data_IF_903678194851
#
_entry.id   IF_903678194851
#
_cell.length_a   1.000
_cell.length_b   1.000
_cell.length_c   1.000
_cell.angle_alpha   90.00
_cell.angle_beta   90.00
_cell.angle_gamma   90.00
#
_symmetry.space_group_name_H-M   'P 1'
#
loop_
_entity.id
_entity.type
_entity.pdbx_description
1 polymer ?
#
# COMPACT_ATOMS: atom_id res chain seq x y z
N UNK A 1 36.44 28.76 29.29
CA UNK A 1 37.31 28.13 29.02
C UNK A 1 36.93 27.86 27.01
N UNK A 2 37.94 27.48 26.86
CA UNK A 2 38.33 27.74 25.34
C UNK A 2 37.34 26.35 24.35
N UNK A 3 37.18 26.63 23.57
CA UNK A 3 36.76 25.37 22.42
C UNK A 3 38.30 24.79 22.09
N UNK A 4 37.95 23.65 21.57
CA UNK A 4 39.91 23.23 20.44
C UNK A 4 39.03 22.76 19.35
N UNK A 5 40.23 23.61 18.55
CA UNK A 5 40.01 23.54 16.80
C UNK A 5 41.60 22.73 16.52
N UNK A 6 41.68 22.43 15.62
CA UNK A 6 42.86 22.05 15.33
C UNK A 6 43.09 20.03 15.22
N UNK A 7 43.29 19.52 13.81
CA UNK A 7 43.91 19.45 12.94
C UNK A 7 43.86 18.92 12.43
N UNK A 8 43.62 18.77 10.81
CA UNK A 8 43.68 18.05 9.46
C UNK A 8 43.73 18.72 8.37
N UNK A 9 44.95 19.49 8.10
CA UNK A 9 45.10 20.02 7.06
C UNK A 9 45.83 19.19 5.87
N UNK A 10 45.67 18.46 4.56
CA UNK A 10 46.55 18.50 4.00
C UNK A 10 45.55 17.19 2.82
N UNK A 11 45.13 17.59 2.01
CA UNK A 11 45.33 16.51 0.91
C UNK A 11 44.40 17.94 -0.54
N UNK A 12 45.61 18.20 -1.11
CA UNK A 12 45.06 19.01 -2.01
C UNK A 12 45.25 18.28 -3.80
N UNK A 13 44.58 18.27 -4.13
CA UNK A 13 44.77 17.61 -5.37
C UNK A 13 43.81 18.31 -6.74
N UNK A 14 45.16 19.45 -7.38
CA UNK A 14 44.80 20.15 -8.12
C UNK A 14 44.89 19.36 -9.51
N UNK A 15 44.56 19.49 -10.69
CA UNK A 15 45.00 18.94 -11.88
C UNK A 15 44.65 17.68 -12.35
N UNK A 16 43.22 17.30 -13.72
CA UNK A 16 43.44 17.37 -14.70
C UNK A 16 42.20 17.12 -15.62
N UNK A 17 41.75 18.23 -16.38
CA UNK A 17 40.47 18.08 -17.26
C UNK A 17 41.07 18.83 -18.59
N UNK A 18 40.71 17.72 -19.63
CA UNK A 18 40.91 17.74 -21.10
C UNK A 18 39.54 18.26 -21.76
N UNK A 19 39.67 19.63 -21.83
CA UNK A 19 39.21 20.27 -23.09
C UNK A 19 39.72 20.01 -24.50
N UNK A 20 39.14 19.23 -25.67
CA UNK A 20 39.62 19.95 -26.54
C UNK A 20 38.49 19.78 -27.84
N UNK A 21 37.86 20.48 -28.74
CA UNK A 21 36.85 20.99 -29.18
C UNK A 21 37.68 20.79 -30.90
N UNK A 22 37.06 20.69 -31.91
CA UNK A 22 37.08 20.91 -33.62
C UNK A 22 38.60 21.24 -34.21
N UNK A 23 38.50 19.85 -35.54
CA UNK A 23 37.86 20.31 -36.86
C UNK A 23 38.87 19.52 -37.97
N UNK A 24 38.28 19.78 -39.28
CA UNK A 24 37.99 18.80 -40.14
C UNK A 24 39.20 18.35 -41.38
N UNK A 25 38.96 17.86 -41.81
CA UNK A 25 39.88 17.48 -43.27
C UNK A 25 39.66 16.07 -43.97
N UNK A 26 39.13 15.54 -45.11
CA UNK A 26 39.13 15.31 -46.59
C UNK A 26 40.86 15.25 -46.79
N UNK A 27 40.13 13.63 -47.41
CA UNK A 27 40.77 12.72 -48.43
C UNK A 27 41.82 13.28 -49.51
N UNK A 28 42.57 11.98 -50.12
CA UNK A 28 41.70 11.35 -51.16
C UNK A 28 42.12 9.51 -51.27
N UNK A 29 40.89 9.23 -52.18
CA UNK A 29 40.86 7.43 -53.24
C UNK A 29 42.20 6.64 -53.43
N UNK A 30 41.86 5.55 -53.65
CA UNK A 30 41.89 4.88 -54.81
C UNK A 30 41.25 3.18 -54.48
N UNK A 31 39.76 3.24 -55.43
CA UNK A 31 39.65 2.20 -56.54
C UNK A 31 39.93 0.52 -56.29
N UNK A 32 38.64 -0.22 -56.74
CA UNK A 32 37.95 -0.30 -57.59
C UNK A 32 37.23 -1.70 -57.62
N UNK A 33 36.12 -1.62 -58.68
CA UNK A 33 34.95 -2.89 -59.33
C UNK A 33 33.55 -2.88 -58.33
N UNK A 34 32.78 -2.50 -59.42
CA UNK A 34 31.52 -2.96 -59.70
C UNK A 34 30.89 -3.85 -59.40
N UNK A 35 29.62 -3.95 -58.59
CA UNK A 35 28.37 -4.15 -60.11
C UNK A 35 26.85 -3.67 -59.72
N UNK A 36 26.40 -2.58 -60.98
CA UNK A 36 25.39 -2.25 -60.78
C UNK A 36 24.07 -3.76 -61.43
N UNK A 37 22.95 -2.99 -59.99
CA UNK A 37 21.59 -3.10 -61.11
C UNK A 37 20.27 -1.76 -60.50
N UNK A 38 20.01 -1.76 -61.66
CA UNK A 38 18.92 -0.48 -61.46
C UNK A 38 17.14 -0.70 -62.05
N UNK A 39 16.20 -0.47 -60.93
CA UNK A 39 15.55 -0.65 -61.30
C UNK A 39 14.82 1.26 -60.65
N UNK A 40 14.00 1.39 -61.95
CA UNK A 40 13.32 2.97 -61.16
C UNK A 40 12.02 2.38 -61.21
N UNK A 41 11.02 3.75 -60.30
CA UNK A 41 9.70 3.75 -60.92
C UNK A 41 9.37 4.57 -59.29
N UNK A 42 8.63 5.63 -59.45
CA UNK A 42 8.25 6.83 -60.57
C UNK A 42 8.01 7.66 -59.10
N UNK A 43 8.20 8.93 -59.73
CA UNK A 43 7.67 10.39 -59.11
C UNK A 43 6.57 10.89 -59.66
N UNK A 44 5.23 10.67 -59.00
CA UNK A 44 4.19 11.19 -59.15
C UNK A 44 3.94 12.58 -58.14
N UNK A 45 4.35 13.81 -58.79
CA UNK A 45 3.90 15.10 -58.14
C UNK A 45 2.49 15.27 -58.63
N UNK A 46 1.57 15.30 -57.24
CA UNK A 46 0.54 15.86 -57.27
C UNK A 46 0.18 17.15 -56.88
N UNK A 47 -0.40 18.15 -57.82
CA UNK A 47 -0.55 19.69 -57.17
C UNK A 47 -1.79 19.43 -56.27
N UNK A 48 -2.43 20.39 -55.07
CA UNK A 48 -2.92 20.52 -54.60
C UNK A 48 -4.49 21.00 -55.77
N UNK A 49 -5.15 20.45 -54.71
CA UNK A 49 -6.13 21.40 -55.04
C UNK A 49 -7.02 21.56 -53.38
N UNK A 50 -6.49 23.01 -52.97
CA UNK A 50 -6.94 23.48 -51.80
C UNK A 50 -8.37 23.13 -52.21
N UNK A 51 -9.15 22.40 -51.20
CA UNK A 51 -10.36 22.12 -50.89
C UNK A 51 -10.62 22.65 -49.60
N UNK A 52 -11.29 23.66 -49.44
CA UNK A 52 -11.92 24.06 -48.21
C UNK A 52 -12.43 22.80 -47.32
N UNK A 53 -11.48 21.81 -46.83
CA UNK A 53 -12.25 20.25 -45.98
C UNK A 53 -12.42 20.97 -44.91
N UNK A 54 -12.80 21.71 -44.14
CA UNK A 54 -13.31 21.59 -42.72
C UNK A 54 -12.91 20.45 -42.06
N UNK A 55 -11.55 20.49 -42.00
CA UNK A 55 -11.11 19.06 -41.32
C UNK A 55 -12.05 18.43 -39.97
N UNK A 56 -13.07 17.16 -39.97
CA UNK A 56 -13.55 17.11 -38.75
C UNK A 56 -12.77 16.69 -37.42
N UNK A 57 -13.26 17.77 -37.03
CA UNK A 57 -11.72 17.89 -35.40
C UNK A 57 -12.67 16.91 -34.48
N UNK A 58 -12.74 15.10 -34.78
CA UNK A 58 -12.89 14.55 -34.18
C UNK A 58 -11.31 13.93 -33.98
N UNK A 59 -11.33 13.23 -32.72
CA UNK A 59 -9.92 12.72 -32.40
C UNK A 59 -10.43 11.44 -32.07
N UNK A 60 -10.08 9.77 -32.09
CA UNK A 60 -9.90 8.48 -31.71
C UNK A 60 -9.41 8.61 -30.42
N UNK A 61 -9.31 8.36 -29.68
CA UNK A 61 -8.50 8.24 -28.44
C UNK A 61 -8.52 6.74 -28.85
N UNK A 62 -7.39 6.45 -27.34
CA UNK A 62 -7.25 5.21 -27.15
C UNK A 62 -8.14 4.15 -26.60
N UNK A 63 -8.72 4.10 -25.71
CA UNK A 63 -9.88 3.94 -25.27
C UNK A 63 -10.94 3.20 -26.51
N UNK A 64 -10.38 3.69 -27.55
CA UNK A 64 -11.44 3.33 -29.05
C UNK A 64 -12.77 4.59 -29.13
N UNK A 65 -13.00 5.30 -28.21
CA UNK A 65 -14.04 6.34 -28.20
C UNK A 65 -13.63 7.72 -29.24
N UNK A 66 -14.39 8.36 -29.44
CA UNK A 66 -13.86 9.33 -30.75
C UNK A 66 -14.77 10.47 -30.13
N UNK A 67 -14.03 11.45 -30.16
CA UNK A 67 -14.20 12.57 -29.58
C UNK A 67 -14.16 13.95 -30.39
N UNK A 68 -15.14 15.07 -30.33
CA UNK A 68 -15.73 16.01 -30.77
C UNK A 68 -14.55 17.00 -30.09
N UNK A 69 -14.09 18.05 -30.75
CA UNK A 69 -13.15 18.71 -30.00
C UNK A 69 -13.39 20.25 -30.88
N UNK A 70 -14.30 20.24 -31.76
CA UNK A 70 -14.73 21.64 -32.54
C UNK A 70 -15.13 22.75 -32.01
N UNK A 71 -15.18 22.39 -30.31
CA UNK A 71 -15.75 23.80 -29.19
C UNK A 71 -14.36 24.02 -28.89
N UNK A 72 -13.34 23.30 -28.92
CA UNK A 72 -11.79 23.76 -28.22
C UNK A 72 -11.15 25.03 -28.78
N UNK A 73 -10.67 25.92 -28.06
CA UNK A 73 -9.60 26.47 -28.51
C UNK A 73 -8.52 25.91 -28.91
N UNK A 74 -7.54 26.41 -29.84
CA UNK A 74 -6.55 26.06 -30.27
C UNK A 74 -5.46 25.37 -29.33
N UNK A 75 -4.99 25.92 -27.73
CA UNK A 75 -4.41 25.58 -27.29
C UNK A 75 -5.13 24.56 -26.42
N UNK A 76 -6.29 24.14 -25.92
CA UNK A 76 -7.18 23.12 -25.27
C UNK A 76 -6.86 21.95 -26.21
N UNK A 77 -7.35 22.53 -28.03
CA UNK A 77 -7.69 21.01 -28.16
C UNK A 77 -5.75 20.16 -28.73
N UNK A 78 -5.22 20.96 -28.66
CA UNK A 78 -3.93 20.49 -28.57
C UNK A 78 -3.33 19.81 -27.06
N UNK A 79 -4.14 20.25 -26.28
CA UNK A 79 -3.35 19.15 -25.10
C UNK A 79 -4.65 18.11 -24.89
N UNK A 80 -5.59 18.20 -25.08
CA UNK A 80 -7.24 17.04 -25.70
C UNK A 80 -6.63 15.73 -26.04
N UNK A 81 -5.89 16.33 -27.33
CA UNK A 81 -4.85 15.66 -28.65
C UNK A 81 -4.47 14.57 -27.85
N UNK A 82 -3.73 15.41 -27.19
CA UNK A 82 -2.18 14.65 -26.24
C UNK A 82 -2.76 13.73 -25.55
N UNK A 83 -3.81 14.56 -24.74
CA UNK A 83 -4.49 13.68 -23.48
C UNK A 83 -5.33 12.49 -23.89
N UNK A 84 -5.60 12.45 -25.26
CA UNK A 84 -6.36 11.34 -25.50
C UNK A 84 -5.73 10.28 -26.47
N UNK A 85 -4.58 10.66 -26.95
CA UNK A 85 -3.41 9.76 -27.76
C UNK A 85 -2.42 9.30 -27.12
N UNK A 86 -1.99 9.77 -26.00
CA UNK A 86 -0.88 9.78 -25.08
C UNK A 86 -0.71 8.07 -24.44
N UNK A 87 0.03 7.96 -23.65
CA UNK A 87 -0.24 6.30 -23.06
C UNK A 87 0.45 7.11 -21.30
N UNK A 88 -0.98 7.86 -20.86
CA UNK A 88 -0.03 8.15 -19.51
C UNK A 88 -0.29 6.63 -18.52
N UNK A 89 0.79 6.39 -18.16
CA UNK A 89 1.10 4.90 -16.80
C UNK A 89 1.07 5.52 -16.21
N UNK A 90 -0.21 5.36 -15.03
CA UNK A 90 -0.74 5.35 -14.04
C UNK A 90 0.22 3.91 -13.06
N UNK A 91 0.93 4.81 -12.18
CA UNK A 91 1.66 3.65 -11.67
C UNK A 91 0.79 3.30 -10.37
N UNK A 92 0.03 4.07 -9.59
CA UNK A 92 -0.95 3.71 -8.10
C UNK A 92 -2.70 4.65 -8.73
N UNK A 93 -3.32 4.01 -7.99
CA UNK A 93 -4.39 5.28 -7.92
C UNK A 93 -5.18 4.55 -6.15
N UNK A 94 -5.97 5.36 -6.18
CA UNK A 94 -6.27 5.09 -4.81
C UNK A 94 -8.14 6.01 -4.62
N UNK A 95 -9.20 5.79 -4.08
CA UNK A 95 -10.20 6.38 -3.34
C UNK A 95 -9.74 7.58 -2.80
N UNK A 96 -10.24 8.65 -2.15
CA UNK A 96 -9.96 9.51 -0.92
C UNK A 96 -11.47 9.97 -0.47
N UNK A 97 -11.56 10.46 0.66
CA UNK A 97 -12.35 11.83 0.87
C UNK A 97 -13.12 12.57 0.31
N UNK A 98 -12.57 12.94 -0.92
CA UNK A 98 -12.48 14.52 -1.67
C UNK A 98 -12.73 13.58 -3.00
N UNK A 99 -12.73 12.80 -3.43
CA UNK A 99 -12.70 11.58 -4.65
C UNK A 99 -11.66 11.07 -5.03
N UNK A 100 -10.94 10.98 -5.99
CA UNK A 100 -10.22 9.80 -6.51
C UNK A 100 -8.81 10.61 -7.22
N UNK A 101 -7.55 9.83 -6.37
CA UNK A 101 -6.13 10.34 -6.89
C UNK A 101 -5.53 9.10 -7.66
N UNK A 102 -4.93 9.62 -8.72
CA UNK A 102 -4.14 8.69 -9.86
C UNK A 102 -2.59 9.47 -9.93
N UNK A 103 -1.99 8.36 -9.60
CA UNK A 103 0.12 8.94 -9.84
C UNK A 103 -0.10 8.49 -10.94
N UNK A 104 0.87 9.35 -11.65
CA UNK A 104 1.54 8.94 -13.12
C UNK A 104 2.96 8.49 -12.94
N UNK A 105 3.45 7.82 -13.62
CA UNK A 105 4.70 7.92 -13.48
C UNK A 105 6.01 8.59 -13.57
N UNK A 106 5.47 9.59 -14.62
CA UNK A 106 6.08 11.09 -14.88
C UNK A 106 5.79 11.78 -13.62
N UNK A 107 5.49 11.41 -12.40
CA UNK A 107 5.47 12.05 -11.13
C UNK A 107 4.30 13.02 -10.85
N UNK A 108 3.31 13.96 -12.05
CA UNK A 108 2.19 14.33 -12.10
C UNK A 108 0.81 13.57 -11.05
N UNK A 109 0.69 14.22 -10.04
CA UNK A 109 -1.27 13.39 -9.71
C UNK A 109 -1.65 14.26 -10.16
N UNK A 110 -2.73 13.42 -9.99
CA UNK A 110 -4.29 13.74 -10.77
C UNK A 110 -5.42 13.92 -9.54
N UNK A 111 -5.89 14.63 -8.96
CA UNK A 111 -7.11 14.39 -8.10
C UNK A 111 -8.36 15.19 -8.96
N UNK A 112 -9.41 13.76 -8.68
CA UNK A 112 -10.80 14.12 -9.69
C UNK A 112 -12.22 13.48 -8.50
N UNK A 113 -12.32 15.24 -8.31
CA UNK A 113 -13.48 15.37 -6.92
C UNK A 113 -14.95 15.92 -7.09
N UNK A 114 -15.51 16.21 -6.77
CA UNK A 114 -17.07 16.51 -6.84
C UNK A 114 -17.12 18.29 -6.93
N UNK A 115 -15.58 18.36 -6.93
CA UNK A 115 -15.40 20.28 -6.56
C UNK A 115 -14.53 20.39 -8.32
N UNK A 116 -14.18 19.83 -9.00
CA UNK A 116 -13.45 19.01 -10.27
C UNK A 116 -12.08 18.85 -9.85
N UNK A 117 -11.02 18.91 -11.11
CA UNK A 117 -9.66 18.15 -10.95
C UNK A 117 -9.06 19.21 -10.71
N UNK A 118 -7.96 18.27 -9.77
CA UNK A 118 -6.77 19.35 -9.72
C UNK A 118 -5.54 18.50 -10.41
N UNK A 119 -4.62 19.04 -10.75
CA UNK A 119 -3.37 18.01 -11.19
C UNK A 119 -1.80 19.11 -10.76
N UNK A 120 -0.64 18.45 -10.50
CA UNK A 120 0.47 18.54 -10.30
C UNK A 120 1.93 18.86 -11.14
N UNK A 121 1.07 19.34 -12.21
CA UNK A 121 2.02 19.13 -13.40
C UNK A 121 2.00 20.64 -13.62
N UNK A 122 3.42 20.95 -14.20
CA UNK A 122 3.49 22.25 -14.49
C UNK A 122 2.29 23.71 -15.91
N UNK A 123 1.72 22.82 -16.43
CA UNK A 123 0.31 23.48 -17.35
C UNK A 123 -0.36 23.35 -16.05
N UNK A 124 -0.58 23.12 -15.35
CA UNK A 124 -2.11 23.24 -14.51
C UNK A 124 -1.82 23.97 -13.41
N UNK A 125 -0.54 23.96 -12.64
CA UNK A 125 0.26 24.85 -11.72
C UNK A 125 0.24 26.62 -12.34
N UNK A 126 0.43 26.63 -13.83
CA UNK A 126 0.42 27.85 -14.34
C UNK A 126 -0.60 28.41 -14.34
N UNK A 127 -1.79 27.33 -14.62
CA UNK A 127 -3.27 27.75 -15.46
C UNK A 127 -3.77 26.84 -14.68
N UNK A 128 -4.57 27.24 -12.91
CA UNK A 128 -5.34 25.91 -12.65
C UNK A 128 -6.85 26.20 -13.36
N UNK A 129 -7.14 26.87 -14.11
CA UNK A 129 -8.80 26.72 -14.71
C UNK A 129 -8.42 26.19 -16.12
N UNK A 130 -8.12 25.92 -16.28
CA UNK A 130 -7.31 24.85 -17.73
C UNK A 130 -6.96 23.44 -17.37
N UNK A 131 -7.75 22.56 -18.39
CA UNK A 131 -7.54 21.56 -18.54
C UNK A 131 -6.18 20.87 -18.84
N UNK A 132 -5.22 20.18 -18.02
CA UNK A 132 -3.45 19.55 -18.70
C UNK A 132 -4.50 18.08 -19.32
N UNK A 133 -3.33 17.60 -20.47
CA UNK A 133 -3.54 16.75 -20.92
C UNK A 133 -3.92 15.01 -19.65
N UNK A 134 -3.00 15.44 -18.42
CA UNK A 134 -3.62 14.08 -17.63
C UNK A 134 -4.75 13.85 -17.18
N UNK A 135 -5.46 15.06 -17.39
CA UNK A 135 -7.21 14.96 -16.72
C UNK A 135 -8.42 14.10 -17.77
N UNK A 136 -7.59 14.02 -19.17
CA UNK A 136 -8.39 13.22 -20.05
C UNK A 136 -8.41 11.76 -20.14
N UNK A 137 -7.88 11.02 -18.49
CA UNK A 137 -8.29 9.67 -18.19
C UNK A 137 -9.62 9.19 -18.62
N UNK A 138 -10.88 9.46 -18.71
CA UNK A 138 -11.52 9.55 -18.54
C UNK A 138 -12.11 8.15 -19.79
N UNK A 139 -11.27 8.14 -20.65
CA UNK A 139 -11.41 6.97 -21.78
C UNK A 139 -11.27 5.50 -21.00
N UNK A 140 -10.42 5.75 -19.80
CA UNK A 140 -10.55 4.32 -19.10
C UNK A 140 -11.47 3.99 -18.39
N UNK A 141 -11.96 4.80 -18.22
CA UNK A 141 -13.28 4.46 -16.95
C UNK A 141 -14.98 4.08 -17.96
N UNK A 142 -14.51 4.30 -18.86
CA UNK A 142 -16.19 4.01 -19.68
C UNK A 142 -16.06 2.52 -20.41
N UNK A 143 -16.93 1.78 -19.74
CA UNK A 143 -17.01 0.25 -20.23
C UNK A 143 -17.07 -0.14 -21.60
N UNK A 144 -17.98 0.79 -22.43
CA UNK A 144 -18.07 0.54 -24.07
C UNK A 144 -18.40 1.90 -24.30
N UNK A 145 -17.40 1.69 -25.60
CA UNK A 145 -17.33 2.96 -26.24
C UNK A 145 -19.13 3.45 -27.01
N UNK A 146 -19.10 4.43 -26.75
CA UNK A 146 -20.62 5.11 -27.15
C UNK A 146 -20.63 5.32 -28.47
N UNK A 147 -21.96 4.79 -29.40
CA UNK A 147 -21.98 5.07 -30.92
C UNK A 147 -21.93 6.71 -31.40
N UNK A 148 -21.81 7.42 -30.88
CA UNK A 148 -22.21 9.09 -31.18
C UNK A 148 -20.34 9.55 -30.38
N UNK A 149 -19.65 10.68 -31.09
CA UNK A 149 -19.07 11.23 -30.93
C UNK A 149 -18.97 11.75 -29.28
N UNK A 150 -18.40 12.20 -28.72
CA UNK A 150 -18.36 12.78 -27.11
C UNK A 150 -17.91 14.52 -27.37
N UNK A 151 -18.59 14.92 -27.30
CA UNK A 151 -18.16 16.68 -27.19
C UNK A 151 -17.57 16.86 -25.66
N UNK A 152 -16.37 17.06 -26.21
CA UNK A 152 -15.24 17.84 -25.04
C UNK A 152 -15.59 19.16 -24.26
N UNK A 153 -15.73 19.02 -23.34
CA UNK A 153 -15.63 20.50 -23.08
C UNK A 153 -14.55 21.32 -22.58
N UNK A 154 -14.20 22.71 -22.75
CA UNK A 154 -13.15 23.21 -22.77
C UNK A 154 -11.86 23.00 -21.37
N UNK A 155 -12.53 22.76 -20.18
CA UNK A 155 -12.84 22.16 -18.88
C UNK A 155 -12.33 20.79 -18.65
N UNK A 156 -12.26 19.53 -19.91
CA UNK A 156 -12.03 18.34 -19.68
C UNK A 156 -12.89 17.57 -19.21
N UNK A 157 -14.41 18.08 -18.89
CA UNK A 157 -15.34 17.79 -18.68
C UNK A 157 -16.49 17.04 -19.82
N UNK A 158 -17.02 16.10 -19.49
CA UNK A 158 -17.68 15.63 -20.58
C UNK A 158 -19.11 15.63 -20.33
N UNK A 159 -19.31 16.29 -20.79
CA UNK A 159 -21.13 17.04 -20.56
C UNK A 159 -22.47 16.14 -20.78
N UNK A 160 -22.00 14.99 -21.34
CA UNK A 160 -23.41 13.87 -21.53
C UNK A 160 -22.88 12.23 -20.81
N UNK A 161 -21.81 12.34 -19.82
CA UNK A 161 -21.06 11.22 -19.48
C UNK A 161 -21.65 11.84 -17.60
N UNK A 162 -21.90 10.63 -16.85
CA UNK A 162 -22.25 11.03 -15.73
C UNK A 162 -20.61 11.58 -14.92
N UNK A 163 -20.63 12.07 -13.73
CA UNK A 163 -19.81 12.77 -13.34
C UNK A 163 -18.70 11.61 -13.23
N UNK A 164 -17.41 11.77 -13.28
CA UNK A 164 -16.09 11.22 -13.29
C UNK A 164 -16.64 9.64 -11.63
N UNK A 165 -16.79 10.80 -10.76
CA UNK A 165 -16.81 9.63 -9.56
C UNK A 165 -17.45 8.97 -9.69
N UNK A 166 -19.07 9.22 -10.25
CA UNK A 166 -20.12 8.19 -10.43
C UNK A 166 -19.62 6.81 -11.26
N UNK A 167 -18.73 7.10 -12.23
CA UNK A 167 -18.07 6.34 -12.94
C UNK A 167 -17.05 5.29 -11.88
N UNK A 168 -16.70 5.56 -11.04
CA UNK A 168 -15.52 5.35 -10.05
C UNK A 168 -16.23 4.58 -9.24
N UNK A 169 -17.48 4.94 -8.66
CA UNK A 169 -18.07 4.50 -7.40
C UNK A 169 -17.90 3.30 -6.63
N UNK A 170 -17.27 2.51 -5.69
CA UNK A 170 -17.34 0.90 -5.40
C UNK A 170 -16.54 0.08 -6.80
N UNK A 171 -15.79 1.03 -7.92
CA UNK A 171 -14.95 0.22 -8.99
C UNK A 171 -13.92 0.38 -9.38
N UNK A 172 -13.34 1.35 -8.64
CA UNK A 172 -11.73 1.67 -8.87
C UNK A 172 -10.84 0.94 -8.75
N UNK A 173 -11.16 -0.04 -7.44
CA UNK A 173 -10.12 -1.60 -7.62
C UNK A 173 -9.91 -2.25 -8.87
N UNK A 174 -11.22 -2.77 -9.16
CA UNK A 174 -11.70 -3.40 -10.41
C UNK A 174 -11.25 -2.43 -11.30
N UNK A 175 -11.44 -1.60 -11.72
CA UNK A 175 -10.76 -1.04 -13.12
C UNK A 175 -9.39 -0.95 -12.73
N UNK A 176 -8.44 -0.79 -11.54
CA UNK A 176 -6.66 -0.99 -11.34
C UNK A 176 -6.35 -2.11 -11.47
N UNK A 177 -7.25 -3.26 -11.23
CA UNK A 177 -6.98 -4.85 -11.69
C UNK A 177 -6.82 -5.18 -13.24
N UNK A 178 -7.68 -4.44 -14.16
CA UNK A 178 -8.22 -4.47 -15.36
C UNK A 178 -7.10 -3.88 -16.59
N UNK A 179 -6.51 -2.30 -15.71
CA UNK A 179 -5.56 -1.91 -16.27
C UNK A 179 -4.48 -1.91 -15.80
N UNK A 180 -4.17 -2.91 -14.41
CA UNK A 180 -2.71 -3.43 -14.22
C UNK A 180 -2.29 -2.13 -13.60
N UNK A 181 -2.84 -1.44 -12.72
CA UNK A 181 -2.36 -0.45 -12.02
C UNK A 181 -2.32 -0.56 -10.76
N UNK A 182 -1.45 -0.11 -9.92
CA UNK A 182 -1.70 -0.19 -8.27
C UNK A 182 -2.07 0.25 -7.54
N UNK A 183 -3.43 -0.46 -7.02
CA UNK A 183 -5.23 0.49 -6.04
C UNK A 183 -4.18 -0.06 -4.74
N UNK A 184 -4.00 1.85 -4.10
CA UNK A 184 -3.82 1.78 -2.67
C UNK A 184 -4.88 1.93 -1.83
N UNK A 185 -5.01 1.46 -0.81
CA UNK A 185 -6.29 1.64 -0.33
C UNK A 185 -5.70 3.20 0.75
N UNK A 186 -6.72 4.16 0.66
CA UNK A 186 -6.42 5.29 1.31
C UNK A 186 -6.66 5.48 2.91
N UNK A 187 -6.41 6.32 3.83
CA UNK A 187 -6.76 6.41 5.25
C UNK A 187 -8.41 6.17 5.04
N UNK A 188 -9.60 6.56 4.22
CA UNK A 188 -10.80 6.81 4.17
C UNK A 188 -11.41 5.29 4.46
N UNK A 189 -10.35 3.99 3.72
CA UNK A 189 -10.60 2.88 3.62
C UNK A 189 -9.92 1.60 4.37
N UNK A 190 -9.58 2.85 5.46
CA UNK A 190 -8.29 1.89 6.52
C UNK A 190 -7.27 1.66 5.92
N UNK A 191 -6.89 2.26 4.82
CA UNK A 191 -5.30 2.35 4.66
C UNK A 191 -4.40 3.18 5.40
N UNK A 192 -3.14 2.91 4.90
CA UNK A 192 -1.84 3.80 5.32
C UNK A 192 -2.13 5.45 5.64
N UNK A 193 -1.99 6.50 5.84
CA UNK A 193 -1.75 7.76 5.96
C UNK A 193 -0.24 7.74 5.00
N UNK A 194 -0.26 9.23 4.79
CA UNK A 194 1.30 9.72 3.75
C UNK A 194 2.37 9.74 5.26
N UNK A 195 1.88 10.15 6.37
CA UNK A 195 2.72 10.04 7.84
C UNK A 195 3.00 8.73 7.82
N UNK A 196 1.94 7.64 8.10
CA UNK A 196 2.65 6.03 8.58
C UNK A 196 3.41 5.66 7.15
N UNK A 197 3.12 5.78 6.37
CA UNK A 197 4.00 5.25 5.10
C UNK A 197 5.71 6.14 5.33
N UNK A 198 5.29 7.00 5.67
CA UNK A 198 7.10 7.74 5.92
C UNK A 198 7.45 6.88 7.15
N UNK A 199 6.70 6.99 8.45
CA UNK A 199 6.99 6.43 9.33
C UNK A 199 7.20 4.66 9.14
N UNK A 200 6.61 3.97 8.88
CA UNK A 200 6.86 3.01 8.46
C UNK A 200 8.36 2.58 7.86
N UNK A 201 8.76 3.28 6.56
CA UNK A 201 10.05 3.40 5.91
C UNK A 201 11.06 3.31 6.91
N UNK A 202 10.94 4.89 7.71
CA UNK A 202 11.80 5.46 8.33
C UNK A 202 12.37 4.05 9.60
N UNK A 203 11.29 3.63 10.37
CA UNK A 203 11.41 2.55 11.16
C UNK A 203 11.63 1.15 11.03
N UNK A 204 11.87 1.15 9.62
CA UNK A 204 12.48 0.07 8.69
C UNK A 204 13.91 -0.03 8.57
N UNK A 205 14.92 0.87 9.15
CA UNK A 205 16.29 0.60 9.47
C UNK A 205 16.38 -0.01 10.91
N UNK A 206 15.02 0.07 11.51
CA UNK A 206 15.47 -0.17 12.59
C UNK A 206 15.21 -1.67 12.74
N UNK A 207 16.02 -2.42 13.55
CA UNK A 207 15.26 -3.92 13.53
C UNK A 207 13.94 -4.63 14.90
N UNK A 208 14.19 -3.15 15.66
CA UNK A 208 13.38 -3.40 16.79
C UNK A 208 11.80 -2.49 17.10
N UNK A 209 12.22 -1.08 16.50
CA UNK A 209 11.01 -0.22 16.63
C UNK A 209 10.17 -0.70 15.48
N UNK A 210 8.71 -0.61 16.28
CA UNK A 210 7.75 -0.41 15.11
C UNK A 210 7.43 0.38 14.71
N UNK A 211 6.82 0.93 13.59
CA UNK A 211 5.98 2.31 12.96
C UNK A 211 5.64 3.05 14.17
N UNK A 212 4.81 2.39 14.90
CA UNK A 212 3.67 2.96 15.90
C UNK A 212 4.72 3.35 16.88
N UNK A 213 5.93 3.18 16.44
CA UNK A 213 6.86 3.33 18.49
C UNK A 213 8.12 4.29 17.40
N UNK A 214 8.15 4.64 16.60
CA UNK A 214 9.02 5.22 16.06
C UNK A 214 8.88 6.77 16.22
N UNK A 215 9.49 7.43 17.01
CA UNK A 215 10.03 8.77 16.61
C UNK A 215 8.08 9.23 17.15
N UNK A 216 7.58 8.66 18.18
CA UNK A 216 5.97 9.92 18.38
C UNK A 216 6.06 11.30 19.03
N UNK A 217 7.86 11.98 18.82
CA UNK A 217 7.59 13.07 18.91
C UNK A 217 7.56 14.21 17.94
N UNK A 218 7.42 13.01 16.51
CA UNK A 218 6.91 13.47 14.77
C UNK A 218 5.53 13.73 14.67
N UNK A 219 4.64 14.36 15.85
CA UNK A 219 3.58 15.03 15.25
C UNK A 219 3.53 15.95 14.23
N UNK A 220 3.16 15.84 13.02
CA UNK A 220 3.44 16.89 11.59
C UNK A 220 1.53 17.32 11.55
N UNK A 221 1.01 18.60 11.59
CA UNK A 221 -0.13 18.57 10.98
C UNK A 221 -0.28 18.35 8.96
N UNK A 222 -0.81 17.18 8.59
CA UNK A 222 -0.79 16.81 6.88
C UNK A 222 -1.71 18.23 6.82
N UNK A 223 -2.20 18.99 7.15
CA UNK A 223 -2.69 19.62 6.52
C UNK A 223 -1.79 21.75 6.73
N UNK A 224 -0.56 21.49 6.97
CA UNK A 224 0.28 22.63 7.22
C UNK A 224 1.43 22.25 5.85
N UNK A 225 1.41 23.15 4.60
CA UNK A 225 2.21 23.41 3.67
C UNK A 225 3.47 23.84 4.72
N UNK A 226 4.73 23.26 4.40
CA UNK A 226 5.67 23.54 4.77
C UNK A 226 6.52 24.05 3.51
N UNK A 227 7.89 24.68 3.28
CA UNK A 227 8.96 25.37 2.60
C UNK A 227 9.79 24.27 2.96
N UNK A 228 10.72 23.72 2.34
CA UNK A 228 11.94 22.71 2.02
C UNK A 228 12.81 23.10 3.53
N UNK A 229 13.25 24.12 3.32
CA UNK A 229 13.95 25.07 4.41
C UNK A 229 13.20 25.22 5.77
N UNK A 230 11.82 25.32 5.85
CA UNK A 230 10.98 24.52 7.17
C UNK A 230 10.97 23.51 7.93
N UNK A 231 11.59 22.39 6.57
CA UNK A 231 10.85 20.84 7.03
C UNK A 231 12.53 20.85 7.81
N UNK A 232 13.61 21.67 7.92
CA UNK A 232 14.77 21.13 8.53
C UNK A 232 14.81 21.31 9.61
N UNK A 233 15.10 20.30 10.51
CA UNK A 233 15.67 20.39 12.21
C UNK A 233 16.74 20.45 12.34
N UNK A 234 17.75 21.54 12.52
CA UNK A 234 18.77 21.56 13.11
C UNK A 234 19.37 20.61 14.25
N UNK A 235 20.11 19.99 13.95
CA UNK A 235 20.84 18.83 14.55
C UNK A 235 19.87 17.37 15.00
N UNK A 236 18.72 17.34 13.86
CA UNK A 236 18.15 15.64 13.79
C UNK A 236 17.80 15.06 12.51
N UNK A 237 18.65 14.47 11.61
CA UNK A 237 18.28 14.09 10.20
C UNK A 237 17.17 13.20 10.43
N UNK A 238 16.80 12.48 10.97
CA UNK A 238 15.23 12.01 11.09
C UNK A 238 14.17 12.58 11.12
N UNK A 239 14.34 13.99 12.16
CA UNK A 239 12.72 14.36 12.16
C UNK A 239 12.78 15.64 10.74
N UNK A 240 14.14 15.75 10.37
CA UNK A 240 14.41 16.59 9.13
C UNK A 240 14.04 15.59 7.86
N UNK A 241 14.20 14.49 7.99
CA UNK A 241 13.85 13.98 6.39
C UNK A 241 12.48 13.42 6.69
N UNK A 242 12.16 12.84 8.18
CA UNK A 242 10.08 12.71 8.12
C UNK A 242 9.33 14.23 8.03
N UNK A 243 9.91 15.00 7.95
CA UNK A 243 9.59 16.44 7.32
C UNK A 243 9.68 16.86 6.10
N UNK A 244 10.71 16.13 5.69
CA UNK A 244 10.29 16.37 4.15
C UNK A 244 9.85 15.40 3.08
N UNK A 245 9.45 14.17 3.74
CA UNK A 245 8.95 13.37 3.29
C UNK A 245 7.54 13.72 3.35
N UNK A 246 7.19 14.17 4.16
CA UNK A 246 5.80 14.55 4.33
C UNK A 246 5.61 15.51 3.68
N UNK A 247 6.13 16.28 3.20
CA UNK A 247 5.45 17.60 2.94
C UNK A 247 6.19 18.10 1.31
N UNK A 248 6.93 17.30 0.82
CA UNK A 248 7.77 16.79 -0.42
C UNK A 248 7.70 15.70 -1.68
N UNK A 249 6.79 16.05 -2.71
CA UNK A 249 6.49 14.78 -3.21
C UNK A 249 7.79 14.18 -3.99
N UNK A 250 8.87 15.11 -3.77
CA UNK A 250 10.18 14.47 -4.54
C UNK A 250 10.63 13.68 -3.97
N UNK A 251 11.33 13.80 -2.75
CA UNK A 251 11.36 13.31 -1.10
C UNK A 251 10.57 12.28 -0.87
N UNK A 252 8.96 12.22 -0.87
CA UNK A 252 8.02 11.05 -0.52
C UNK A 252 8.56 9.51 -2.01
N UNK A 253 8.49 10.21 -3.09
CA UNK A 253 8.81 9.41 -4.25
C UNK A 253 9.86 8.76 -4.11
N UNK A 254 10.85 9.15 -3.71
CA UNK A 254 12.63 8.74 -3.41
C UNK A 254 12.73 8.07 -2.55
N UNK A 255 11.89 8.38 -1.58
CA UNK A 255 11.57 6.86 -0.54
C UNK A 255 11.14 5.88 -0.80
N UNK A 256 9.91 5.88 -1.42
CA UNK A 256 9.18 4.70 -1.47
C UNK A 256 9.97 3.69 -2.45
N UNK A 257 10.52 4.48 -3.51
CA UNK A 257 11.53 3.93 -4.46
C UNK A 257 12.64 2.79 -3.52
N UNK A 258 13.61 3.74 -2.80
CA UNK A 258 14.15 3.09 -1.78
C UNK A 258 13.93 1.63 -1.11
N UNK A 259 12.69 2.23 -0.08
CA UNK A 259 12.33 1.33 0.54
C UNK A 259 10.59 1.13 0.28
N UNK A 260 9.98 -0.47 -0.89
CA UNK A 260 8.98 -0.09 -1.42
C UNK A 260 8.09 -0.35 0.44
N UNK A 261 6.53 -0.24 -0.04
CA UNK A 261 5.48 0.02 1.07
C UNK A 261 5.01 -2.06 1.02
N UNK A 262 5.64 -3.01 0.07
CA UNK A 262 5.80 -4.21 -0.14
C UNK A 262 6.76 -4.47 1.28
N UNK A 263 8.03 -4.33 1.00
CA UNK A 263 9.29 -4.61 1.66
C UNK A 263 9.09 -4.13 3.15
N UNK A 264 8.37 -2.77 3.49
CA UNK A 264 8.13 -2.38 4.80
C UNK A 264 6.84 -3.30 5.54
N UNK A 265 5.88 -3.91 4.39
CA UNK A 265 4.71 -4.85 5.46
C UNK A 265 5.64 -5.98 5.20
N UNK A 266 6.62 -6.41 5.01
CA UNK A 266 7.64 -8.07 4.99
C UNK A 266 8.34 -7.70 6.53
N UNK A 267 8.62 -6.23 6.53
CA UNK A 267 9.89 -6.06 8.04
C UNK A 267 8.59 -5.54 9.41
N UNK A 268 7.57 -5.24 8.67
CA UNK A 268 6.61 -4.59 9.85
C UNK A 268 6.46 -6.49 10.59
N UNK A 269 5.97 -7.25 9.88
CA UNK A 269 4.91 -8.77 10.39
C UNK A 269 6.35 -9.45 10.77
N UNK A 270 7.80 -9.38 10.50
CA UNK A 270 8.97 -9.79 10.93
C UNK A 270 9.56 -9.75 12.05
N UNK A 271 9.02 -7.91 12.73
CA UNK A 271 9.37 -6.97 13.99
C UNK A 271 8.34 -7.77 15.02
N UNK A 272 6.80 -7.77 14.39
CA UNK A 272 5.97 -8.53 15.31
C UNK A 272 6.29 -9.39 15.85
N UNK A 273 6.84 -10.98 14.79
CA UNK A 273 6.88 -11.99 14.91
C UNK A 273 7.95 -12.19 16.26
N UNK A 274 9.33 -11.56 15.63
CA UNK A 274 10.56 -11.84 16.68
C UNK A 274 10.06 -11.34 18.07
N UNK A 275 9.26 -9.95 18.04
CA UNK A 275 8.98 -9.50 19.14
C UNK A 275 8.27 -10.91 20.44
N UNK A 276 7.09 -11.52 19.46
CA UNK A 276 6.53 -12.00 20.10
C UNK A 276 7.26 -13.79 20.77
N UNK A 277 8.07 -14.11 19.84
CA UNK A 277 8.87 -15.07 20.02
C UNK A 277 9.70 -14.45 21.02
N UNK A 278 10.41 -13.55 20.92
CA UNK A 278 11.66 -12.89 22.36
C UNK A 278 10.39 -13.44 23.74
N UNK A 279 9.37 -12.46 23.43
CA UNK A 279 8.55 -12.36 24.92
C UNK A 279 8.19 -13.83 25.44
N UNK A 280 7.74 -14.59 24.42
CA UNK A 280 7.26 -16.37 24.61
C UNK A 280 8.95 -16.56 25.60
N UNK A 281 10.27 -16.76 24.73
CA UNK A 281 11.57 -17.06 25.35
C UNK A 281 11.36 -16.95 26.36
N UNK A 282 11.49 -15.79 26.48
CA UNK A 282 11.83 -14.55 27.99
C UNK A 282 10.52 -15.44 29.25
N UNK A 283 9.82 -15.40 28.65
CA UNK A 283 8.68 -15.78 29.67
C UNK A 283 9.07 -17.29 30.22
N UNK A 284 9.44 -18.51 28.98
CA UNK A 284 10.05 -19.17 29.67
C UNK A 284 11.31 -19.30 30.14
N UNK A 285 12.21 -18.90 30.12
CA UNK A 285 13.12 -18.50 31.08
C UNK A 285 12.84 -18.38 32.38
N UNK A 286 12.43 -17.04 32.45
CA UNK A 286 11.68 -16.85 34.01
C UNK A 286 11.29 -17.76 34.55
N UNK A 287 10.11 -18.34 33.59
CA UNK A 287 9.49 -19.92 34.37
C UNK A 287 10.25 -20.73 34.84
N UNK A 288 11.23 -21.05 34.30
CA UNK A 288 12.27 -22.17 34.88
C UNK A 288 13.27 -21.89 35.52
N UNK A 289 13.84 -20.35 35.47
CA UNK A 289 14.67 -20.00 36.74
C UNK A 289 14.26 -19.51 37.92
N UNK A 290 12.49 -18.96 37.93
CA UNK A 290 11.82 -18.22 38.81
C UNK A 290 13.30 -17.79 39.90
N UNK A 291 13.16 -16.66 38.62
CA UNK A 291 14.52 -16.01 40.10
C UNK A 291 13.65 -15.08 40.97
N UNK A 292 13.98 -15.24 42.12
CA UNK A 292 13.73 -14.36 43.29
C UNK A 292 14.08 -13.11 43.62
N UNK A 293 13.72 -12.34 42.17
CA UNK A 293 14.20 -11.24 42.15
C UNK A 293 13.21 -10.29 42.83
N UNK A 294 13.54 -9.64 44.14
CA UNK A 294 13.11 -8.55 45.08
C UNK A 294 13.04 -7.42 43.88
N UNK A 295 13.49 -7.22 42.53
CA UNK A 295 13.57 -6.39 41.91
C UNK A 295 11.56 -6.00 41.35
N UNK A 296 11.17 -4.99 41.38
CA UNK A 296 9.77 -4.77 41.43
C UNK A 296 9.80 -4.48 39.40
N UNK A 297 10.13 -5.85 38.96
CA UNK A 297 9.44 -6.06 37.23
C UNK A 297 9.72 -7.28 36.89
N UNK A 298 8.88 -8.43 37.80
CA UNK A 298 9.24 -9.93 37.33
C UNK A 298 8.22 -9.43 35.97
N UNK A 299 8.40 -10.68 35.52
CA UNK A 299 7.56 -11.26 33.97
C UNK A 299 6.29 -11.57 34.19
N UNK A 300 5.06 -11.19 34.75
CA UNK A 300 4.11 -11.61 35.13
C UNK A 300 3.23 -12.05 34.15
N UNK A 301 2.41 -13.21 34.28
CA UNK A 301 1.54 -14.04 33.40
C UNK A 301 0.45 -13.07 32.56
N UNK A 302 -0.14 -12.88 33.20
CA UNK A 302 -1.18 -11.36 33.22
C UNK A 302 -0.39 -9.94 32.06
N UNK A 303 0.62 -10.09 32.80
CA UNK A 303 1.55 -8.93 31.62
C UNK A 303 1.57 -9.42 30.25
N UNK A 304 2.48 -10.69 30.49
CA UNK A 304 3.00 -11.79 28.63
C UNK A 304 1.29 -11.53 28.25
N UNK A 305 0.06 -11.98 28.55
CA UNK A 305 -0.70 -12.35 27.83
C UNK A 305 -1.57 -10.82 27.13
N UNK A 306 -1.45 -9.99 28.57
CA UNK A 306 -1.80 -8.46 27.65
C UNK A 306 -1.09 -8.01 26.17
N UNK A 307 0.42 -8.01 26.51
CA UNK A 307 1.28 -7.77 25.47
C UNK A 307 1.18 -8.83 24.51
N UNK A 308 0.97 -9.94 24.26
CA UNK A 308 0.57 -11.04 23.29
C UNK A 308 -0.93 -10.50 22.84
N UNK A 309 -1.93 -9.90 23.68
CA UNK A 309 -2.76 -9.29 22.64
C UNK A 309 -2.70 -8.09 21.98
N UNK A 310 -2.01 -7.35 22.57
CA UNK A 310 -1.93 -6.04 21.89
C UNK A 310 -1.64 -6.21 20.64
N UNK A 311 -0.21 -7.22 20.82
CA UNK A 311 0.39 -7.93 19.66
C UNK A 311 0.10 -8.18 18.36
N UNK A 312 -1.50 -9.51 18.53
CA UNK A 312 -2.55 -10.08 17.92
C UNK A 312 -3.10 -8.63 17.31
N UNK A 313 -3.48 -7.74 18.26
CA UNK A 313 -4.27 -7.12 17.51
C UNK A 313 -3.62 -5.89 16.77
N UNK A 314 -2.45 -5.63 17.10
CA UNK A 314 -1.46 -4.88 16.23
C UNK A 314 -1.50 -5.50 14.36
N UNK A 315 -1.32 -7.00 14.57
CA UNK A 315 -1.21 -7.56 13.24
C UNK A 315 -2.39 -7.68 12.90
N UNK A 316 -3.73 -7.74 13.33
CA UNK A 316 -5.00 -7.50 12.91
C UNK A 316 -5.08 -6.64 12.02
N UNK A 317 -5.01 -5.00 12.94
CA UNK A 317 -5.14 -3.93 11.80
C UNK A 317 -3.97 -3.88 11.02
N UNK A 318 -2.92 -4.18 11.09
CA UNK A 318 -2.17 -3.75 10.05
C UNK A 318 -1.97 -4.96 8.95
N UNK A 319 -2.90 -5.71 8.71
CA UNK A 319 -3.59 -6.43 7.80
C UNK A 319 -4.56 -6.00 6.86
N UNK A 320 -5.31 -5.17 7.49
CA UNK A 320 -5.98 -4.10 6.58
C UNK A 320 -5.20 -2.99 5.83
N UNK A 321 -4.87 -2.37 6.97
CA UNK A 321 -3.57 -1.01 6.44
C UNK A 321 -3.02 -1.82 5.54
N UNK A 322 -2.27 -2.71 5.49
CA UNK A 322 -0.87 -2.50 4.56
C UNK A 322 -1.70 -3.40 3.46
N UNK A 323 -2.98 -4.22 2.96
CA UNK A 323 -3.30 -4.84 2.37
C UNK A 323 -2.93 -3.83 0.41
N UNK A 324 -2.81 -4.70 -0.53
CA UNK A 324 -2.56 -6.73 -0.72
C UNK A 324 -0.85 -6.94 0.03
N UNK A 325 -0.24 -6.21 0.64
CA UNK A 325 1.01 -6.79 0.79
C UNK A 325 1.07 -7.06 2.64
N UNK A 326 2.48 -8.00 2.80
CA UNK A 326 2.25 -8.20 3.60
C UNK A 326 1.58 -9.72 4.26
N UNK A 327 0.61 -10.50 3.41
CA UNK A 327 -0.38 -10.96 4.56
C UNK A 327 0.02 -12.39 4.56
N UNK A 328 1.11 -12.67 3.63
CA UNK A 328 1.78 -13.80 3.79
C UNK A 328 2.65 -13.99 5.38
N UNK A 329 3.51 -13.03 5.95
CA UNK A 329 4.03 -12.71 6.95
C UNK A 329 3.08 -12.75 8.05
N UNK A 330 2.02 -11.69 8.13
CA UNK A 330 0.75 -11.73 8.91
C UNK A 330 0.46 -13.50 9.49
N UNK A 331 0.08 -14.24 8.20
CA UNK A 331 -0.39 -15.63 8.60
C UNK A 331 0.54 -16.59 8.73
N UNK A 332 1.94 -16.32 8.24
CA UNK A 332 3.06 -17.07 9.99
C UNK A 332 2.95 -16.72 10.79
N UNK A 333 3.15 -15.63 11.40
CA UNK A 333 3.26 -14.64 12.66
C UNK A 333 2.16 -15.27 13.13
N UNK A 334 0.46 -15.28 12.75
CA UNK A 334 -0.08 -15.81 13.29
C UNK A 334 -0.57 -17.19 13.34
N UNK A 335 0.10 -18.14 13.27
CA UNK A 335 -0.02 -19.63 12.90
C UNK A 335 1.09 -19.73 13.46
N UNK A 336 2.44 -19.36 13.40
CA UNK A 336 3.40 -19.78 14.28
C UNK A 336 3.14 -19.03 15.95
N UNK A 337 2.21 -18.06 16.09
CA UNK A 337 2.15 -17.87 17.91
C UNK A 337 1.09 -18.91 18.16
N UNK A 338 0.49 -19.29 17.30
CA UNK A 338 -1.23 -20.13 17.74
C UNK A 338 -0.48 -21.28 17.80
N UNK A 339 0.61 -22.00 17.35
CA UNK A 339 1.10 -23.14 17.54
C UNK A 339 2.05 -23.31 18.32
N UNK A 340 2.72 -22.14 18.98
CA UNK A 340 3.44 -21.64 20.72
C UNK A 340 2.67 -21.75 21.33
N UNK A 341 1.30 -21.13 21.37
CA UNK A 341 0.57 -21.12 22.42
C UNK A 341 -0.29 -22.74 23.08
N UNK A 342 -0.21 -23.63 21.88
CA UNK A 342 -0.15 -24.65 21.60
C UNK A 342 0.16 -25.52 22.47
N UNK A 343 1.63 -25.61 22.03
CA UNK A 343 2.57 -26.37 22.82
C UNK A 343 3.24 -25.70 24.16
N UNK A 344 2.11 -24.82 24.76
CA UNK A 344 2.02 -24.29 26.13
C UNK A 344 1.11 -24.31 27.16
N UNK A 345 0.35 -25.40 26.59
CA UNK A 345 -0.78 -26.15 27.96
C UNK A 345 -0.26 -26.81 28.55
N UNK A 346 0.11 -26.48 29.64
CA UNK A 346 0.57 -26.85 30.91
C UNK A 346 0.99 -26.01 31.96
N UNK A 347 0.74 -25.98 33.20
CA UNK A 347 1.11 -24.73 34.14
C UNK A 347 2.45 -24.16 34.03
N UNK A 348 2.75 -22.96 33.87
CA UNK A 348 4.15 -22.34 33.61
C UNK A 348 5.28 -22.64 34.43
N UNK A 349 4.79 -22.97 35.57
CA UNK A 349 5.74 -23.23 36.97
C UNK A 349 5.64 -24.93 36.78
N UNK A 350 5.82 -25.75 35.68
CA UNK A 350 5.63 -26.93 35.85
C UNK A 350 7.57 -27.43 35.50
N UNK A 351 7.82 -28.42 36.62
CA UNK A 351 9.49 -28.39 36.58
C UNK A 351 10.09 -27.45 36.67
N UNK A 352 9.98 -26.56 37.47
CA UNK A 352 11.20 -25.15 37.58
C UNK A 352 11.70 -26.02 38.52
N UNK A 353 13.20 -24.94 38.35
CA UNK A 353 14.28 -25.55 39.10
C UNK A 353 14.43 -24.96 40.89
N UNK A 354 13.57 -24.06 41.33
CA UNK A 354 12.99 -23.50 42.46
C UNK A 354 12.49 -24.14 43.31
N UNK A 355 11.58 -25.14 42.68
CA UNK A 355 10.32 -25.43 43.44
C UNK A 355 9.34 -24.85 43.87
N UNK A 356 9.09 -23.13 42.94
CA UNK A 356 8.24 -22.68 43.25
C UNK A 356 7.06 -23.23 42.40
N UNK A 357 5.70 -22.94 43.44
CA UNK A 357 4.09 -23.30 43.13
C UNK A 357 3.46 -21.95 42.47
N UNK A 358 3.59 -20.74 42.67
CA UNK A 358 3.03 -19.84 42.58
C UNK A 358 3.83 -18.38 42.10
N UNK A 359 3.55 -17.55 41.28
CA UNK A 359 3.78 -16.05 41.61
C UNK A 359 3.38 -15.64 42.50
N UNK A 360 1.89 -15.03 42.56
CA UNK A 360 1.33 -14.34 43.34
C UNK A 360 0.19 -14.83 44.20
N UNK A 361 -0.27 -15.88 44.28
CA UNK A 361 -1.16 -16.95 44.41
C UNK A 361 -2.38 -17.45 44.12
N UNK A 362 -2.29 -17.03 42.41
CA UNK A 362 -2.77 -17.97 41.34
C UNK A 362 -2.84 -19.45 41.41
N UNK A 363 -3.39 -19.63 40.94
CA UNK A 363 -3.89 -21.37 40.42
C UNK A 363 -3.27 -21.78 39.12
N UNK A 364 -3.29 -22.94 39.07
CA UNK A 364 -2.61 -23.63 38.17
C UNK A 364 -3.35 -23.30 36.31
N UNK A 365 -4.49 -23.16 36.67
CA UNK A 365 -5.36 -22.34 35.31
C UNK A 365 -4.52 -21.11 34.94
N UNK A 366 -4.73 -20.13 35.86
CA UNK A 366 -4.16 -18.95 35.72
C UNK A 366 -2.98 -18.68 35.17
N UNK A 367 -1.65 -19.53 36.06
CA UNK A 367 -0.77 -19.27 34.89
C UNK A 367 -0.25 -20.63 33.30
N UNK A 368 -1.49 -20.79 33.20
CA UNK A 368 -1.63 -22.23 31.54
C UNK A 368 -1.76 -21.05 30.45
N UNK A 369 -0.83 -20.78 29.56
CA UNK A 369 -1.17 -19.65 28.47
C UNK A 369 -2.11 -20.04 27.67
N UNK A 370 -2.06 -21.32 27.21
CA UNK A 370 -3.10 -21.77 26.47
C UNK A 370 -4.78 -21.83 27.31
N UNK A 371 -4.73 -22.14 28.64
CA UNK A 371 -6.42 -21.83 29.00
C UNK A 371 -6.75 -20.69 29.32
N UNK A 372 -5.50 -19.67 29.46
CA UNK A 372 -6.14 -18.54 29.58
C UNK A 372 -6.79 -17.65 28.32
N UNK A 373 -6.22 -18.02 26.99
CA UNK A 373 -5.60 -17.60 25.59
C UNK A 373 -7.11 -17.78 25.38
N UNK A 374 -6.93 -19.78 24.53
CA UNK A 374 -7.73 -20.17 24.03
C UNK A 374 -8.73 -20.68 24.67
N UNK A 375 -8.61 -21.57 26.37
CA UNK A 375 -9.49 -21.94 27.06
C UNK A 375 -10.74 -21.49 27.70
N UNK A 376 -10.68 -20.26 27.86
CA UNK A 376 -12.05 -19.71 28.24
C UNK A 376 -12.81 -18.38 26.57
N UNK A 377 -12.66 -19.00 25.65
CA UNK A 377 -13.45 -18.95 24.32
C UNK A 377 -14.99 -18.75 24.46
N UNK A 378 -15.46 -19.56 24.98
CA UNK A 378 -16.83 -19.99 25.79
C UNK A 378 -17.53 -18.73 26.75
N UNK A 379 -16.31 -18.32 28.01
CA UNK A 379 -16.62 -17.69 28.29
C UNK A 379 -16.96 -16.04 28.48
N UNK A 380 -15.69 -15.69 27.47
CA UNK A 380 -15.39 -14.57 26.39
C UNK A 380 -16.16 -14.32 25.31
N UNK A 381 -16.46 -15.23 24.68
CA UNK A 381 -17.00 -15.44 23.18
C UNK A 381 -15.35 -14.36 22.43
N UNK A 382 -14.55 -14.37 22.80
CA UNK A 382 -13.20 -13.78 21.79
C UNK A 382 -12.67 -15.44 21.33
N UNK A 383 -11.87 -14.79 19.91
CA UNK A 383 -11.66 -16.47 19.26
C UNK A 383 -10.61 -15.69 19.13
N UNK A 384 -9.51 -15.91 20.24
CA UNK A 384 -8.21 -15.65 19.92
C UNK A 384 -7.18 -15.68 18.91
N UNK A 385 -6.63 -15.30 18.43
CA UNK A 385 -5.64 -14.95 16.94
C UNK A 385 -5.92 -15.24 15.65
N UNK A 386 -7.63 -16.34 16.18
CA UNK A 386 -8.84 -16.74 14.92
C UNK A 386 -9.68 -15.25 14.26
N UNK A 387 -10.01 -14.83 15.18
CA UNK A 387 -10.69 -13.50 14.70
C UNK A 387 -9.39 -12.65 13.57
N UNK A 388 -8.34 -12.66 14.44
CA UNK A 388 -7.36 -11.94 13.16
C UNK A 388 -6.92 -12.95 11.98
N UNK A 389 -6.80 -14.05 12.21
CA UNK A 389 -6.63 -14.78 10.92
C UNK A 389 -7.77 -14.73 10.18
N UNK A 390 -9.31 -14.39 10.19
CA UNK A 390 -10.33 -13.97 9.09
C UNK A 390 -10.20 -12.77 8.40
N UNK A 391 -8.84 -11.70 8.80
CA UNK A 391 -8.60 -11.20 7.92
C UNK A 391 -7.87 -11.29 6.61
N UNK A 392 -7.20 -12.33 6.80
CA UNK A 392 -6.01 -13.07 6.13
C UNK A 392 -6.81 -13.38 5.30
N UNK A 393 -6.27 -12.93 3.61
CA UNK A 393 -6.89 -14.11 2.42
C UNK A 393 -6.62 -15.38 2.32
N UNK A 394 -7.10 -16.22 2.15
CA UNK A 394 -6.94 -17.21 2.05
C UNK A 394 -6.21 -18.00 1.02
N UNK A 395 -5.72 -17.32 -0.10
CA UNK A 395 -4.59 -17.67 -0.88
C UNK A 395 -3.12 -17.63 -0.09
N UNK A 396 -3.46 -16.76 0.99
CA UNK A 396 -1.97 -16.35 1.89
C UNK A 396 -1.65 -17.16 3.13
N UNK A 397 -3.17 -17.43 3.36
CA UNK A 397 -3.13 -19.09 4.54
C UNK A 397 -3.12 -20.29 3.94
N UNK A 398 -3.07 -20.44 2.60
CA UNK A 398 -3.32 -22.19 1.83
C UNK A 398 -1.69 -22.74 2.45
N UNK A 399 -0.90 -22.21 2.38
CA UNK A 399 0.75 -22.90 2.52
C UNK A 399 0.67 -23.36 4.26
N UNK A 400 -0.49 -22.64 4.59
CA UNK A 400 -0.19 -22.98 6.31
C UNK A 400 -1.36 -24.03 6.18
N UNK A 401 -2.10 -24.30 5.94
CA UNK A 401 -3.26 -25.36 6.07
C UNK A 401 -2.85 -27.14 6.89
N UNK A 402 -1.39 -27.28 6.27
CA UNK A 402 -0.43 -28.45 7.33
C UNK A 402 -0.70 -28.27 8.57
N UNK A 403 -0.50 -26.65 9.20
CA UNK A 403 0.26 -26.82 10.15
C UNK A 403 -1.12 -26.21 11.50
N UNK A 404 -2.07 -25.79 10.07
CA UNK A 404 -3.71 -25.57 11.10
C UNK A 404 -4.08 -26.97 11.43
N UNK A 405 -3.91 -27.53 10.32
CA UNK A 405 -4.50 -28.99 10.77
C UNK A 405 -4.25 -29.55 12.26
N UNK A 406 -2.72 -29.87 12.03
CA UNK A 406 -1.61 -30.15 13.41
C UNK A 406 -2.70 -29.30 14.25
N UNK A 407 -2.73 -28.62 14.54
CA UNK A 407 -2.94 -27.43 15.77
C UNK A 407 -4.79 -28.23 15.91
N UNK A 408 -5.22 -28.01 14.71
CA UNK A 408 -6.49 -28.75 15.21
C UNK A 408 -6.78 -29.74 15.89
N UNK A 409 -6.07 -30.60 15.44
CA UNK A 409 -5.81 -31.78 15.96
C UNK A 409 -5.70 -31.67 17.54
N UNK A 410 -4.01 -31.16 17.88
CA UNK A 410 -4.01 -30.66 19.15
C UNK A 410 -5.18 -30.34 19.83
N UNK A 411 -5.81 -29.52 19.53
CA UNK A 411 -6.25 -28.26 20.11
C UNK A 411 -8.14 -29.19 20.30
N UNK A 412 -8.09 -30.17 19.96
CA UNK A 412 -9.36 -31.43 20.20
C UNK A 412 -8.91 -32.53 21.41
N UNK A 413 -7.60 -32.51 21.36
CA UNK A 413 -6.85 -33.37 22.47
C UNK A 413 -7.01 -32.40 23.80
N UNK A 414 -6.95 -31.53 23.72
CA UNK A 414 -6.60 -30.77 24.53
C UNK A 414 -7.79 -30.46 25.42
N UNK A 415 -8.93 -30.50 24.47
CA UNK A 415 -10.15 -30.21 24.76
C UNK A 415 -10.69 -28.89 24.65
N UNK A 416 -10.65 -28.02 24.14
CA UNK A 416 -10.06 -26.94 23.53
C UNK A 416 -12.35 -26.34 23.39
N UNK A 417 -12.10 -25.19 24.12
CA UNK A 417 -13.83 -24.98 23.59
C UNK A 417 -14.27 -25.09 22.40
N UNK A 418 -15.45 -25.77 21.85
CA UNK A 418 -16.32 -26.52 21.17
C UNK A 418 -16.38 -24.99 19.39
N UNK A 419 -16.50 -24.27 20.20
CA UNK A 419 -16.84 -23.39 19.43
C UNK A 419 -15.44 -22.97 18.79
N UNK A 420 -14.19 -22.81 18.97
CA UNK A 420 -12.90 -22.60 18.89
C UNK A 420 -12.94 -23.16 17.90
N UNK A 421 -12.92 -24.52 18.34
CA UNK A 421 -12.49 -25.76 17.23
C UNK A 421 -13.27 -25.37 15.89
N UNK A 422 -14.99 -25.24 15.80
CA UNK A 422 -15.55 -25.42 14.60
C UNK A 422 -14.91 -23.99 13.63
N UNK A 423 -14.49 -22.55 14.48
CA UNK A 423 -13.85 -21.69 13.78
C UNK A 423 -13.06 -22.06 13.26
N UNK A 424 -11.60 -22.69 13.53
CA UNK A 424 -10.69 -22.77 12.97
C UNK A 424 -10.93 -24.18 11.88
N UNK A 425 -11.94 -24.99 12.46
CA UNK A 425 -11.98 -25.78 11.30
C UNK A 425 -12.46 -25.17 9.36
N UNK A 426 -13.62 -24.12 10.16
CA UNK A 426 -13.62 -23.28 8.78
C UNK A 426 -12.96 -22.84 8.11
N UNK A 427 -11.97 -22.02 9.32
CA UNK A 427 -10.78 -21.52 8.47
C UNK A 427 -10.01 -22.04 7.40
N UNK A 428 -9.79 -23.12 8.25
CA UNK A 428 -9.47 -24.27 7.02
C UNK A 428 -10.03 -24.66 5.78
N UNK A 429 -11.00 -25.20 6.02
CA UNK A 429 -11.63 -25.31 4.54
C UNK A 429 -11.67 -23.93 4.23
N UNK A 430 -11.57 -23.20 4.21
CA UNK A 430 -11.81 -21.49 3.73
C UNK A 430 -10.45 -21.78 3.27
N UNK A 431 -9.10 -22.06 3.40
CA UNK A 431 -7.97 -21.92 2.93
C UNK A 431 -7.34 -23.01 1.47
N UNK A 432 -7.64 -23.90 2.00
CA UNK A 432 -8.28 -25.21 1.47
C UNK A 432 -8.58 -25.12 0.02
N UNK A 433 -9.88 -23.95 -0.61
CA UNK A 433 -10.53 -23.73 -1.66
C UNK A 433 -10.64 -22.24 -2.24
N UNK A 434 -9.35 -22.15 -2.58
CA UNK A 434 -8.99 -20.21 -2.40
C UNK A 434 -9.75 -19.94 -3.25
N UNK A 435 -9.91 -20.85 -4.61
CA UNK A 435 -10.36 -20.20 -5.69
C UNK A 435 -12.43 -20.36 -5.91
N UNK A 436 -12.59 -20.47 -4.84
CA UNK A 436 -14.45 -20.57 -4.63
C UNK A 436 -14.79 -18.72 -3.90
N UNK A 437 -13.79 -17.99 -3.65
CA UNK A 437 -14.52 -16.87 -2.80
C UNK A 437 -13.32 -15.43 -3.42
N UNK A 438 -13.34 -15.93 -4.47
CA UNK A 438 -12.97 -14.24 -5.56
C UNK A 438 -14.54 -13.89 -5.88
N UNK A 439 -16.08 -14.25 -5.85
CA UNK A 439 -16.84 -13.99 -6.20
C UNK A 439 -18.38 -13.50 -5.28
N UNK A 440 -18.15 -13.76 -3.66
CA UNK A 440 -18.83 -13.57 -2.78
C UNK A 440 -19.06 -11.85 -2.34
N UNK A 441 -20.41 -11.14 -3.21
CA UNK A 441 -21.24 -10.18 -2.82
C UNK A 441 -21.28 -10.46 -1.61
N UNK A 442 -21.31 -9.40 -0.88
CA UNK A 442 -21.65 -8.99 0.78
C UNK A 442 -23.21 -9.20 0.45
N UNK A 443 -24.14 -9.70 1.65
CA UNK A 443 -25.45 -9.76 1.72
C UNK A 443 -25.68 -8.15 2.09
N UNK A 444 -26.26 -7.73 0.90
CA UNK A 444 -27.39 -6.41 1.00
C UNK A 444 -28.26 -6.68 2.22
N UNK A 445 -27.92 -5.60 3.11
CA UNK A 445 -29.24 -6.30 4.59
C UNK A 445 -30.57 -4.91 3.97
N UNK A 446 -31.51 -5.90 2.76
CA UNK A 446 -33.09 -5.24 2.60
C UNK A 446 -33.50 -5.28 3.86
N UNK A 447 -33.62 -4.22 4.94
CA UNK A 447 -34.70 -4.24 5.81
C UNK A 447 -36.29 -3.91 4.79
N UNK A 448 -36.74 -5.71 5.59
CA UNK A 448 -38.14 -5.59 4.48
C UNK A 448 -39.23 -4.43 5.76
N UNK A 449 -39.54 -3.74 5.38
CA UNK A 449 -40.64 -2.85 5.69
C UNK A 449 -42.00 -3.65 5.38
N UNK A 450 -42.72 -4.55 5.89
CA UNK A 450 -44.16 -4.87 5.86
C UNK A 450 -44.66 -3.33 5.92
N UNK A 451 -45.58 -3.48 4.39
CA UNK A 451 -46.82 -2.69 4.25
C UNK A 451 -48.35 -3.59 4.24
N UNK A 452 -48.51 -3.65 5.79
CA UNK A 452 -50.10 -4.08 5.99
C UNK A 452 -50.67 -2.83 5.21
N UNK A 453 -51.75 -3.41 4.31
CA UNK A 453 -53.08 -2.90 4.62
C UNK A 453 -53.92 -3.83 3.30
N UNK A 454 -54.99 -4.23 4.01
CA UNK A 454 -56.68 -4.17 3.73
C UNK A 454 -57.01 -3.11 2.84
N UNK A 455 -57.96 -3.07 1.92
CA UNK A 455 -59.46 -4.12 1.31
C UNK A 455 -59.45 -3.25 0.04
N UNK A 456 -60.21 -4.08 -0.75
CA UNK A 456 -61.86 -4.42 -1.10
C UNK A 456 -61.89 -5.92 -1.56
#
# INVERSE_FOLDING_TARGET
MSAPTKQFHGLSITGDMPTTRSQPEKEPHTDDSDSSELLRSESEESHAEEGDSAASSSVRGKSGITYDLARLDSDTEARALVGLTSQFKVVSCCTTRTGFDFQFIEQPRVHLGPEGYTCTCSTFSGRPNVACQHIFLHGCFIPQPPPSDILLSSDGRLPNFGRVEQLLDGKLETIADQLSWQYVRSEAEGGMSRQDIVRDILSAFSTVILPEEFRLDLLDDAGQSRTPEQCVVQGDFEATMFRLAVHDDGVYSSLCKAMPIAACAVIFFDKVHQRLRKLLADFDRYCLMAQASNTAGGMDVETVILEIQENVERVRENIIARAPHGMEGAAKTLVTLLEDICGRNKDALEGNESGRVTFHGEDEDQRNLFHQLIGKADETGEFFILDALEHVPAMALHQFVGRLKAILHRIEVDRAPKAYILRLDALIRAAESPIANAGQKRPSSSTSRGYSKRTR
#
